data_IF_071535208474
#
_entry.id   IF_071535208474
#
_cell.length_a   1.000
_cell.length_b   1.000
_cell.length_c   1.000
_cell.angle_alpha   90.00
_cell.angle_beta   90.00
_cell.angle_gamma   90.00
#
_symmetry.space_group_name_H-M   'P 1'
#
loop_
_entity.id
_entity.type
_entity.pdbx_description
1 polymer ?
#
# COMPACT_ATOMS: atom_id res chain seq x y z
N UNK A 1 -80.72 42.40 6.20
CA UNK A 1 -81.31 41.82 4.80
C UNK A 1 -79.65 41.48 4.25
N UNK A 2 -79.68 40.34 3.62
CA UNK A 2 -79.32 39.72 2.55
C UNK A 2 -77.69 39.59 2.16
N UNK A 3 -76.91 38.76 2.87
CA UNK A 3 -75.57 38.14 2.39
C UNK A 3 -75.68 37.76 1.33
N UNK A 4 -73.87 37.80 0.64
CA UNK A 4 -73.98 36.55 -0.28
C UNK A 4 -72.26 36.12 -0.30
N UNK A 5 -72.25 35.05 0.36
CA UNK A 5 -70.98 33.89 0.55
C UNK A 5 -70.82 33.80 -1.23
N UNK A 6 -69.72 33.75 -1.29
CA UNK A 6 -68.90 33.14 -2.56
C UNK A 6 -68.08 31.64 -2.02
N UNK A 7 -68.97 30.86 -2.46
CA UNK A 7 -68.59 29.49 -2.12
C UNK A 7 -67.70 28.68 -3.32
N UNK A 8 -65.98 28.37 -2.87
CA UNK A 8 -65.27 27.46 -3.72
C UNK A 8 -66.25 26.07 -3.87
N UNK A 9 -66.59 25.62 -4.79
CA UNK A 9 -67.29 24.31 -5.38
C UNK A 9 -65.48 23.52 -5.40
N UNK A 10 -65.53 22.77 -5.48
CA UNK A 10 -64.09 21.63 -5.41
C UNK A 10 -64.20 20.75 -6.73
N UNK A 11 -64.21 20.76 -7.76
CA UNK A 11 -64.05 19.64 -8.65
C UNK A 11 -62.58 18.87 -8.77
N UNK A 12 -62.81 17.58 -8.03
CA UNK A 12 -61.60 16.58 -7.81
C UNK A 12 -61.53 16.21 -9.07
N UNK A 13 -60.68 16.37 -10.57
CA UNK A 13 -60.19 15.42 -11.41
C UNK A 13 -59.75 14.40 -10.95
N UNK A 14 -60.28 13.48 -10.28
CA UNK A 14 -59.15 12.13 -10.42
C UNK A 14 -58.36 11.87 -11.65
N UNK A 15 -56.96 11.89 -11.58
CA UNK A 15 -56.34 11.57 -12.69
C UNK A 15 -56.25 10.66 -13.60
N UNK A 16 -55.59 10.09 -14.62
CA UNK A 16 -55.85 9.12 -15.72
C UNK A 16 -54.38 8.69 -15.49
N UNK A 17 -53.63 8.97 -14.89
CA UNK A 17 -51.93 9.04 -14.70
C UNK A 17 -52.03 7.80 -13.86
N UNK A 18 -52.40 7.50 -12.39
CA UNK A 18 -52.55 6.25 -12.06
C UNK A 18 -52.94 4.69 -13.12
N UNK A 19 -53.97 5.04 -13.74
CA UNK A 19 -54.31 3.81 -14.44
C UNK A 19 -52.81 3.70 -15.23
N UNK A 20 -52.52 4.59 -15.90
CA UNK A 20 -51.39 4.46 -16.92
C UNK A 20 -50.42 4.31 -16.21
N UNK A 21 -50.06 4.67 -15.23
CA UNK A 21 -48.67 3.66 -14.27
C UNK A 21 -48.59 2.33 -14.37
N UNK A 22 -49.92 1.89 -13.66
CA UNK A 22 -50.20 0.69 -13.60
C UNK A 22 -49.93 -0.06 -14.60
N UNK A 23 -50.89 -0.11 -16.08
CA UNK A 23 -50.19 -0.43 -17.08
C UNK A 23 -49.18 -0.67 -17.85
N UNK A 24 -47.95 0.36 -17.10
CA UNK A 24 -46.66 0.92 -18.03
C UNK A 24 -45.53 -0.70 -17.04
N UNK A 25 -46.12 -0.40 -15.72
CA UNK A 25 -45.86 -1.35 -15.03
C UNK A 25 -46.22 -2.99 -15.00
N UNK A 26 -47.39 -3.80 -15.42
CA UNK A 26 -47.42 -4.95 -15.90
C UNK A 26 -46.96 -4.97 -17.14
N UNK A 27 -46.92 -3.53 -18.25
CA UNK A 27 -46.13 -4.51 -19.77
C UNK A 27 -44.76 -5.04 -19.48
N UNK A 28 -44.22 -3.99 -18.56
CA UNK A 28 -42.76 -4.65 -18.49
C UNK A 28 -42.52 -5.51 -17.31
N UNK A 29 -43.26 -6.04 -16.57
CA UNK A 29 -43.40 -7.18 -16.11
C UNK A 29 -43.62 -8.13 -16.89
N UNK A 30 -44.68 -8.39 -18.13
CA UNK A 30 -44.88 -8.99 -19.35
C UNK A 30 -43.78 -9.29 -19.80
N UNK A 31 -43.22 -8.10 -20.81
CA UNK A 31 -42.21 -7.87 -21.58
C UNK A 31 -40.73 -8.95 -21.11
N UNK A 32 -40.51 -8.63 -19.49
CA UNK A 32 -39.34 -9.22 -18.93
C UNK A 32 -39.47 -10.49 -18.89
N UNK A 33 -40.63 -11.20 -18.96
CA UNK A 33 -41.14 -12.91 -18.49
C UNK A 33 -40.96 -13.40 -20.03
N UNK A 34 -41.30 -12.43 -20.73
CA UNK A 34 -41.30 -13.11 -22.53
C UNK A 34 -39.64 -13.19 -22.65
N UNK A 35 -39.01 -11.94 -22.40
CA UNK A 35 -37.35 -12.39 -22.28
C UNK A 35 -36.77 -13.45 -21.99
N UNK A 36 -37.35 -13.76 -20.48
CA UNK A 36 -36.77 -14.77 -19.64
C UNK A 36 -37.13 -16.40 -20.12
N UNK A 37 -38.23 -16.38 -20.37
CA UNK A 37 -38.41 -17.86 -21.34
C UNK A 37 -38.30 -17.98 -22.83
N UNK A 38 -37.81 -16.91 -23.72
CA UNK A 38 -37.19 -17.24 -24.94
C UNK A 38 -35.85 -17.54 -25.03
N UNK A 39 -35.14 -17.71 -23.81
CA UNK A 39 -33.92 -18.39 -23.77
C UNK A 39 -33.76 -19.54 -23.72
N UNK A 40 -33.88 -20.74 -24.69
CA UNK A 40 -33.35 -22.05 -24.73
C UNK A 40 -32.85 -22.59 -23.99
N UNK A 41 -32.87 -23.18 -22.49
CA UNK A 41 -31.57 -23.57 -21.81
C UNK A 41 -30.97 -25.08 -22.90
N UNK A 42 -29.20 -24.41 -22.85
CA UNK A 42 -28.87 -25.26 -23.69
C UNK A 42 -28.65 -26.10 -22.66
N UNK A 43 -28.76 -27.34 -23.37
CA UNK A 43 -28.18 -28.35 -22.01
C UNK A 43 -26.63 -28.45 -22.15
N UNK A 44 -25.96 -28.66 -20.63
CA UNK A 44 -24.59 -29.06 -20.26
C UNK A 44 -24.53 -30.11 -21.10
N UNK A 45 -23.94 -30.12 -22.19
CA UNK A 45 -23.76 -31.91 -22.76
C UNK A 45 -22.11 -31.98 -22.02
N UNK A 46 -21.52 -32.59 -21.79
CA UNK A 46 -19.90 -32.92 -21.75
C UNK A 46 -18.49 -32.18 -22.76
N UNK A 47 -18.16 -31.27 -22.40
CA UNK A 47 -16.84 -31.13 -22.98
C UNK A 47 -15.77 -31.77 -21.99
N UNK A 48 -15.31 -32.88 -23.08
CA UNK A 48 -13.80 -33.36 -22.25
C UNK A 48 -13.20 -32.80 -22.99
N UNK A 49 -12.29 -32.08 -22.05
CA UNK A 49 -10.85 -31.59 -21.94
C UNK A 49 -9.81 -32.27 -22.05
N UNK A 50 -8.84 -32.78 -23.31
CA UNK A 50 -7.45 -33.54 -23.06
C UNK A 50 -6.96 -32.85 -22.51
N UNK A 51 -6.49 -34.12 -21.59
CA UNK A 51 -5.20 -33.82 -21.14
C UNK A 51 -3.70 -33.67 -21.82
N UNK A 52 -3.22 -32.59 -22.42
CA UNK A 52 -2.35 -32.11 -22.76
C UNK A 52 -1.67 -30.84 -22.83
N UNK A 53 -1.24 -30.33 -21.75
CA UNK A 53 0.34 -29.39 -22.19
C UNK A 53 0.83 -29.20 -20.70
N UNK A 54 1.89 -30.65 -21.32
CA UNK A 54 3.55 -30.72 -20.91
C UNK A 54 4.17 -31.40 -22.39
N UNK A 55 4.96 -30.66 -22.26
CA UNK A 55 6.01 -31.16 -23.40
C UNK A 55 6.34 -30.63 -24.64
N UNK A 56 6.88 -29.50 -24.86
CA UNK A 56 7.40 -29.47 -26.21
C UNK A 56 9.17 -28.70 -26.03
N UNK A 57 9.91 -29.60 -25.31
CA UNK A 57 11.58 -29.90 -25.55
C UNK A 57 11.97 -31.15 -26.11
N UNK A 58 12.38 -31.52 -27.41
CA UNK A 58 12.72 -32.63 -27.90
C UNK A 58 12.37 -32.81 -29.03
N UNK A 59 12.44 -32.63 -30.60
CA UNK A 59 12.61 -33.08 -31.96
C UNK A 59 13.34 -32.03 -32.65
N UNK A 60 14.59 -32.21 -32.47
CA UNK A 60 15.88 -31.94 -33.77
C UNK A 60 17.14 -32.76 -33.28
N UNK A 61 17.36 -33.84 -33.93
CA UNK A 61 18.75 -34.31 -34.11
C UNK A 61 19.45 -35.31 -33.86
N UNK A 62 19.85 -36.30 -34.76
CA UNK A 62 20.17 -37.69 -34.09
C UNK A 62 21.09 -37.68 -35.81
N UNK A 63 22.05 -38.38 -35.04
CA UNK A 63 23.10 -38.66 -35.78
C UNK A 63 24.09 -38.35 -37.26
N UNK A 64 25.57 -38.37 -37.41
CA UNK A 64 26.18 -39.63 -37.34
C UNK A 64 28.24 -39.30 -37.77
N UNK A 65 28.83 -39.91 -37.08
CA UNK A 65 30.25 -40.43 -37.86
C UNK A 65 31.27 -39.09 -37.67
N UNK A 66 32.32 -39.60 -37.03
CA UNK A 66 33.61 -40.35 -36.93
C UNK A 66 34.90 -39.41 -36.82
N UNK A 67 35.35 -39.00 -36.03
CA UNK A 67 37.70 -39.16 -35.69
C UNK A 67 37.96 -38.08 -36.03
N UNK A 68 38.80 -37.34 -34.93
CA UNK A 68 40.05 -36.81 -34.66
C UNK A 68 40.55 -36.36 -35.78
N UNK A 69 41.01 -35.09 -35.37
CA UNK A 69 41.84 -34.70 -35.06
C UNK A 69 42.42 -33.17 -34.83
N UNK A 70 42.96 -32.57 -33.79
CA UNK A 70 44.50 -31.66 -33.97
C UNK A 70 44.47 -30.08 -34.98
N UNK A 71 43.91 -29.23 -33.60
CA UNK A 71 44.70 -27.70 -33.41
C UNK A 71 44.13 -26.37 -34.21
N UNK A 72 44.45 -25.37 -34.18
CA UNK A 72 44.12 -24.21 -34.63
C UNK A 72 43.10 -23.72 -34.67
N UNK A 73 42.25 -22.25 -34.04
CA UNK A 73 41.94 -21.56 -33.82
C UNK A 73 41.67 -21.19 -35.87
N UNK A 74 40.77 -20.99 -36.18
CA UNK A 74 39.43 -19.00 -35.71
C UNK A 74 37.86 -19.32 -36.53
N UNK A 75 38.02 -18.05 -36.40
CA UNK A 75 36.35 -17.82 -36.93
C UNK A 75 35.03 -18.85 -37.29
N UNK A 76 33.97 -18.07 -36.86
CA UNK A 76 32.68 -18.03 -37.89
C UNK A 76 31.83 -18.81 -36.93
N UNK A 77 30.73 -18.32 -36.37
CA UNK A 77 29.07 -18.38 -36.58
C UNK A 77 28.68 -20.10 -36.66
N UNK A 78 28.07 -20.57 -35.83
CA UNK A 78 27.40 -22.34 -35.99
C UNK A 78 27.79 -23.52 -34.94
N UNK A 79 27.81 -23.28 -33.75
CA UNK A 79 27.08 -24.41 -33.70
C UNK A 79 27.09 -24.18 -31.42
N UNK A 80 25.86 -24.11 -30.89
CA UNK A 80 25.47 -23.44 -29.97
C UNK A 80 25.98 -24.63 -28.88
N UNK A 81 26.76 -24.30 -27.73
CA UNK A 81 27.21 -24.99 -26.35
C UNK A 81 25.56 -25.09 -25.93
N UNK A 82 25.28 -26.18 -25.84
CA UNK A 82 23.89 -26.01 -24.86
C UNK A 82 24.48 -25.74 -23.04
N UNK A 83 23.99 -24.27 -22.82
CA UNK A 83 24.39 -23.86 -21.63
C UNK A 83 24.07 -24.94 -20.58
N UNK A 84 25.02 -25.26 -19.62
CA UNK A 84 25.15 -26.16 -18.64
C UNK A 84 23.65 -25.68 -17.85
N UNK A 85 22.37 -26.60 -17.90
CA UNK A 85 21.34 -26.30 -16.85
C UNK A 85 21.80 -26.94 -15.52
N UNK A 86 21.96 -25.84 -14.68
CA UNK A 86 22.65 -26.16 -13.20
C UNK A 86 21.42 -25.51 -12.54
N UNK A 87 20.40 -26.59 -11.94
CA UNK A 87 19.21 -26.75 -11.47
C UNK A 87 19.57 -26.66 -10.01
N UNK A 88 19.57 -25.19 -9.13
CA UNK A 88 19.41 -25.23 -7.79
C UNK A 88 18.03 -24.77 -7.25
N UNK A 89 17.25 -25.61 -6.49
CA UNK A 89 15.94 -25.46 -5.47
C UNK A 89 15.83 -24.51 -4.65
N UNK A 90 17.28 -24.45 -4.41
CA UNK A 90 17.18 -23.33 -3.16
C UNK A 90 17.14 -21.72 -3.75
N UNK A 91 17.43 -21.41 -4.83
CA UNK A 91 17.22 -20.32 -5.33
C UNK A 91 16.16 -19.79 -5.60
N UNK A 92 15.61 -18.30 -5.76
CA UNK A 92 14.84 -17.79 -5.52
C UNK A 92 14.13 -18.13 -6.67
N UNK A 93 12.84 -18.38 -7.30
CA UNK A 93 11.75 -18.75 -7.76
C UNK A 93 12.06 -18.11 -9.35
N UNK A 94 12.35 -19.04 -10.34
CA UNK A 94 12.94 -18.31 -11.83
C UNK A 94 14.21 -18.08 -11.94
N UNK A 95 15.03 -18.16 -10.89
CA UNK A 95 16.51 -18.57 -11.20
C UNK A 95 17.33 -19.33 -10.63
N UNK A 96 16.09 -20.49 -11.03
CA UNK A 96 16.79 -22.04 -10.48
C UNK A 96 17.86 -22.53 -11.01
N UNK A 97 18.19 -21.69 -12.76
CA UNK A 97 19.19 -22.75 -13.17
C UNK A 97 20.20 -21.73 -13.18
N UNK A 98 20.16 -20.98 -12.22
CA UNK A 98 21.54 -20.12 -11.76
C UNK A 98 22.53 -20.78 -11.22
N UNK A 99 23.81 -20.32 -11.50
CA UNK A 99 24.72 -20.85 -10.28
C UNK A 99 24.86 -20.05 -8.73
N UNK A 100 24.90 -20.73 -7.53
CA UNK A 100 24.17 -19.72 -6.30
C UNK A 100 25.25 -18.47 -6.38
N UNK A 101 26.63 -18.97 -6.26
CA UNK A 101 27.25 -18.01 -6.15
C UNK A 101 27.46 -16.59 -7.49
N UNK A 102 26.13 -16.66 -8.05
CA UNK A 102 26.19 -15.20 -8.59
C UNK A 102 24.57 -14.77 -8.45
N UNK A 103 23.68 -15.80 -7.48
CA UNK A 103 21.98 -15.38 -7.31
C UNK A 103 22.46 -13.96 -6.14
N UNK A 104 21.46 -13.26 -6.70
CA UNK A 104 21.50 -11.91 -5.43
C UNK A 104 19.73 -12.01 -5.25
N UNK A 105 19.16 -12.36 -4.36
CA UNK A 105 17.98 -12.69 -4.51
C UNK A 105 16.95 -11.33 -4.18
N UNK A 106 17.69 -10.05 -3.44
CA UNK A 106 17.64 -9.20 -2.93
C UNK A 106 17.49 -7.79 -3.45
N UNK A 107 17.11 -6.63 -3.78
CA UNK A 107 17.71 -5.31 -4.00
C UNK A 107 17.43 -4.48 -3.03
N UNK A 108 18.33 -2.83 -3.15
CA UNK A 108 18.45 -2.12 -2.56
C UNK A 108 18.38 -0.81 -3.11
N UNK A 109 18.39 0.48 -2.17
CA UNK A 109 18.24 1.58 -2.58
C UNK A 109 19.53 2.48 -2.41
N UNK A 110 20.21 1.27 -2.22
CA UNK A 110 22.27 2.12 -2.18
C UNK A 110 22.78 3.08 -3.06
N UNK A 111 22.77 4.18 -3.61
CA UNK A 111 23.44 4.84 -4.96
C UNK A 111 24.89 4.10 -5.22
N UNK A 112 25.63 3.87 -6.35
CA UNK A 112 26.39 3.24 -6.82
C UNK A 112 27.34 4.45 -7.70
N UNK A 113 28.65 4.77 -7.64
CA UNK A 113 29.45 5.41 -8.95
C UNK A 113 28.92 4.69 -10.03
N UNK A 114 29.07 5.87 -11.36
CA UNK A 114 29.17 5.44 -12.92
C UNK A 114 30.58 4.71 -13.62
N UNK A 115 31.41 4.64 -12.51
CA UNK A 115 32.67 4.67 -12.69
C UNK A 115 33.42 4.39 -11.66
N UNK A 116 34.27 3.71 -11.59
CA UNK A 116 35.52 3.00 -10.27
C UNK A 116 35.31 1.24 -9.90
N UNK A 117 35.66 1.08 -8.97
CA UNK A 117 35.64 0.03 -7.77
C UNK A 117 34.61 -0.24 -7.14
N UNK A 118 33.72 -1.36 -7.47
CA UNK A 118 32.05 -1.56 -7.02
C UNK A 118 32.16 -1.66 -5.51
N UNK A 119 33.67 -2.11 -4.61
CA UNK A 119 33.40 -2.18 -3.45
C UNK A 119 34.10 -1.04 -2.74
N UNK A 120 34.57 0.48 -3.50
CA UNK A 120 34.56 1.43 -3.07
C UNK A 120 33.46 2.34 -2.68
N UNK A 121 32.01 2.03 -3.73
CA UNK A 121 31.10 2.93 -3.89
C UNK A 121 30.31 3.22 -2.23
N UNK A 122 30.02 2.17 -1.68
CA UNK A 122 29.33 2.02 -0.20
C UNK A 122 30.62 1.95 0.93
N UNK A 123 31.17 3.31 1.16
CA UNK A 123 31.95 3.03 2.80
C UNK A 123 30.77 2.79 3.89
N UNK A 124 29.44 3.12 3.77
CA UNK A 124 28.79 2.65 4.92
C UNK A 124 27.58 2.51 4.57
N UNK A 125 26.81 1.48 5.01
CA UNK A 125 25.57 1.00 4.18
C UNK A 125 24.20 1.16 5.28
N UNK A 126 23.57 2.48 4.84
CA UNK A 126 22.20 2.87 5.64
C UNK A 126 22.17 1.41 5.74
N UNK A 127 21.31 1.26 7.49
CA UNK A 127 20.71 0.51 8.17
C UNK A 127 19.14 0.48 8.00
N UNK A 128 18.61 1.91 8.00
CA UNK A 128 17.48 1.98 7.73
C UNK A 128 16.90 2.87 6.37
N UNK A 129 15.47 3.36 6.34
CA UNK A 129 15.09 3.89 5.42
C UNK A 129 13.88 4.69 5.47
N UNK A 130 14.11 5.74 5.38
CA UNK A 130 12.73 6.91 5.47
C UNK A 130 12.39 7.26 4.37
N UNK A 131 11.16 7.13 4.41
CA UNK A 131 10.54 7.85 2.30
C UNK A 131 9.51 9.07 3.06
N UNK A 132 9.22 10.12 2.73
CA UNK A 132 8.24 11.38 2.81
C UNK A 132 7.56 11.52 1.08
N UNK A 133 6.24 11.50 1.00
CA UNK A 133 5.76 11.99 0.46
C UNK A 133 5.37 13.37 0.19
N UNK A 134 5.98 13.88 -1.04
CA UNK A 134 6.51 15.26 -0.80
C UNK A 134 6.25 16.34 -2.29
N UNK A 135 5.73 17.70 -1.93
CA UNK A 135 5.36 18.74 -2.67
C UNK A 135 6.74 19.85 -2.82
N UNK A 136 6.89 20.48 -3.46
CA UNK A 136 8.24 21.85 -3.33
C UNK A 136 7.81 22.79 -2.59
N UNK A 137 6.18 22.36 -2.51
CA UNK A 137 5.83 23.63 -0.99
C UNK A 137 5.87 22.97 0.58
N UNK A 138 6.37 22.18 0.71
CA UNK A 138 6.48 21.91 1.49
C UNK A 138 8.21 21.52 2.18
N UNK A 139 9.09 21.69 1.05
CA UNK A 139 10.25 21.51 1.05
C UNK A 139 11.21 21.89 1.95
N UNK A 140 10.85 23.22 2.92
CA UNK A 140 11.72 23.43 4.09
C UNK A 140 11.16 22.88 5.51
N UNK A 141 9.83 22.50 5.36
CA UNK A 141 9.42 21.64 6.34
C UNK A 141 10.07 19.96 6.32
N UNK A 142 10.38 19.25 5.12
CA UNK A 142 11.00 18.04 4.42
C UNK A 142 12.49 18.55 5.17
N UNK A 143 13.27 19.27 4.78
CA UNK A 143 14.29 19.85 5.12
C UNK A 143 14.73 19.78 6.74
N UNK A 144 13.77 20.02 7.37
CA UNK A 144 13.82 20.24 9.05
C UNK A 144 13.98 18.71 9.45
N UNK A 145 12.96 17.88 8.73
CA UNK A 145 12.54 16.26 8.66
C UNK A 145 13.49 15.89 9.41
N UNK A 146 14.66 15.62 7.96
CA UNK A 146 15.99 15.38 7.08
C UNK A 146 16.93 15.46 8.09
N UNK A 147 17.28 16.42 8.92
CA UNK A 147 18.16 16.94 9.53
C UNK A 147 18.05 16.38 11.35
N UNK A 148 17.25 15.60 10.80
CA UNK A 148 16.41 14.53 11.93
C UNK A 148 16.80 13.08 11.89
N UNK A 149 17.94 12.74 10.79
CA UNK A 149 18.10 11.31 10.55
C UNK A 149 19.61 11.61 10.39
N UNK A 150 20.56 10.57 10.27
CA UNK A 150 21.36 10.45 10.68
C UNK A 150 22.07 9.53 9.16
N UNK A 151 23.48 9.54 9.33
CA UNK A 151 23.97 8.40 7.60
C UNK A 151 23.71 7.42 8.16
N UNK A 152 23.18 6.77 8.74
CA UNK A 152 22.38 5.25 8.90
C UNK A 152 21.09 5.44 8.04
N UNK A 153 20.82 6.13 7.50
CA UNK A 153 19.17 6.39 7.18
C UNK A 153 19.04 6.82 5.64
N UNK A 154 19.03 6.28 4.66
CA UNK A 154 19.06 6.40 3.27
C UNK A 154 17.35 6.78 3.29
N UNK A 155 17.65 8.23 2.51
CA UNK A 155 16.12 9.44 2.48
C UNK A 155 15.68 8.91 0.77
N UNK A 156 14.13 8.53 0.72
CA UNK A 156 14.05 8.77 -0.29
C UNK A 156 12.67 9.90 -0.12
N UNK A 157 12.50 10.10 -1.33
CA UNK A 157 11.69 11.25 -1.77
C UNK A 157 10.33 10.68 -2.85
N UNK A 158 9.07 10.92 -2.62
CA UNK A 158 8.29 10.21 -3.14
C UNK A 158 7.46 11.98 -3.56
N UNK A 159 7.82 12.24 -4.89
CA UNK A 159 7.26 13.53 -5.55
C UNK A 159 5.90 13.55 -6.28
N UNK A 160 4.60 14.23 -5.28
CA UNK A 160 3.36 14.03 -5.83
C UNK A 160 3.69 15.08 -6.93
N UNK A 161 4.24 16.10 -7.48
CA UNK A 161 4.07 17.21 -8.37
C UNK A 161 4.71 17.39 -9.30
N UNK A 162 5.55 16.34 -9.43
CA UNK A 162 6.34 16.36 -10.30
C UNK A 162 7.78 17.35 -10.67
N UNK A 163 8.26 17.73 -9.31
CA UNK A 163 9.14 18.66 -9.20
C UNK A 163 10.39 18.44 -8.69
N UNK A 164 11.67 18.36 -9.19
CA UNK A 164 12.50 16.95 -8.31
C UNK A 164 13.57 18.24 -8.49
N UNK A 165 14.07 18.96 -9.32
CA UNK A 165 15.50 19.57 -9.57
C UNK A 165 15.15 20.86 -8.62
N UNK A 166 14.17 21.37 -8.36
CA UNK A 166 14.20 21.92 -7.02
C UNK A 166 14.71 22.37 -6.00
N UNK A 167 14.76 21.03 -5.53
CA UNK A 167 15.45 20.24 -4.60
C UNK A 167 16.72 20.40 -4.25
N UNK A 168 17.69 20.46 -5.60
CA UNK A 168 18.70 20.37 -5.58
C UNK A 168 19.77 21.71 -4.88
N UNK A 169 18.99 22.54 -4.29
CA UNK A 169 19.16 23.79 -3.44
C UNK A 169 19.71 23.04 -2.22
N UNK A 170 18.94 21.79 -1.45
CA UNK A 170 19.12 21.49 -0.79
C UNK A 170 20.59 20.23 -1.06
N UNK A 171 21.91 20.33 -0.18
CA UNK A 171 23.03 18.87 -0.67
C UNK A 171 22.51 17.97 0.34
N UNK A 172 22.24 17.31 0.75
CA UNK A 172 21.53 16.42 0.88
C UNK A 172 20.45 15.49 0.32
N UNK A 173 19.70 16.46 -0.60
CA UNK A 173 19.14 15.88 -1.53
C UNK A 173 19.58 15.29 -2.72
N UNK A 174 20.94 15.60 -3.03
CA UNK A 174 21.75 14.83 -4.20
C UNK A 174 22.24 14.20 -3.67
N UNK A 175 22.51 13.55 -2.76
CA UNK A 175 22.32 11.97 -1.89
C UNK A 175 21.09 10.98 -1.63
N UNK A 176 19.68 12.36 -1.61
CA UNK A 176 18.65 10.97 -1.60
C UNK A 176 17.91 10.15 -3.49
N UNK A 177 17.30 9.52 -3.23
CA UNK A 177 16.55 8.67 -4.46
C UNK A 177 15.00 9.92 -4.21
N UNK A 178 15.13 10.00 -5.67
CA UNK A 178 13.90 11.01 -5.97
C UNK A 178 13.12 10.00 -6.80
N UNK A 179 11.53 9.91 -6.86
CA UNK A 179 11.13 8.81 -7.35
C UNK A 179 9.75 10.20 -7.85
N UNK A 180 9.40 10.07 -8.84
CA UNK A 180 8.48 11.17 -9.36
C UNK A 180 6.72 10.92 -10.15
N UNK A 181 6.19 10.91 -10.33
CA UNK A 181 4.57 10.37 -10.41
C UNK A 181 3.92 11.76 -10.26
N UNK A 182 3.01 12.14 -11.29
CA UNK A 182 2.59 13.28 -10.41
C UNK A 182 1.13 12.75 -10.36
N UNK A 183 0.76 13.61 -9.17
CA UNK A 183 -0.87 13.27 -8.45
C UNK A 183 -0.94 11.39 -7.74
N UNK A 184 0.08 11.05 -7.46
CA UNK A 184 0.04 9.95 -6.55
C UNK A 184 0.46 10.21 -5.28
N UNK A 185 -0.53 9.43 -4.16
CA UNK A 185 -0.68 9.08 -3.04
C UNK A 185 0.49 8.00 -2.26
N UNK A 186 1.01 8.88 -0.92
CA UNK A 186 1.89 7.64 -0.23
C UNK A 186 1.75 6.13 -0.67
N UNK A 187 0.75 5.65 -0.41
CA UNK A 187 0.66 4.19 -0.08
C UNK A 187 0.85 3.88 -2.31
N UNK A 188 0.15 4.58 -2.87
CA UNK A 188 0.43 3.78 -4.63
C UNK A 188 2.18 3.94 -4.48
N UNK A 189 2.72 4.73 -4.11
CA UNK A 189 4.26 4.71 -4.10
C UNK A 189 4.52 3.37 -3.45
N UNK A 190 4.00 3.20 -2.15
CA UNK A 190 4.58 2.18 -0.91
C UNK A 190 4.79 1.24 -1.40
N UNK A 191 3.41 0.41 -2.23
CA UNK A 191 3.11 -0.36 -2.65
C UNK A 191 4.00 -1.14 -4.22
N UNK A 192 4.56 0.12 -4.91
CA UNK A 192 5.35 0.40 -6.08
C UNK A 192 6.62 -0.12 -5.92
N UNK A 193 7.34 0.48 -5.15
CA UNK A 193 8.55 0.72 -4.87
C UNK A 193 9.19 0.34 -3.58
N UNK A 194 8.65 0.37 -2.45
CA UNK A 194 8.82 -0.26 -1.75
C UNK A 194 8.50 -1.72 -1.71
N UNK A 195 8.74 -2.79 -2.25
CA UNK A 195 8.67 -4.19 -2.57
C UNK A 195 9.43 -4.62 -1.69
N UNK A 196 9.01 -5.71 -0.63
CA UNK A 196 9.98 -6.25 0.36
C UNK A 196 11.07 -6.48 -0.02
N UNK A 197 11.52 -7.51 -1.14
CA UNK A 197 13.03 -7.72 -1.15
C UNK A 197 13.41 -6.46 -2.26
N UNK A 198 12.89 -5.06 -2.27
CA UNK A 198 13.55 -3.94 -2.53
C UNK A 198 14.61 -3.54 -1.13
N UNK A 199 13.65 -3.52 -0.07
CA UNK A 199 13.83 -2.44 0.97
C UNK A 199 14.34 -3.67 1.88
N UNK A 200 14.41 -5.11 1.47
CA UNK A 200 15.32 -6.18 2.51
C UNK A 200 16.63 -5.85 3.21
N UNK A 201 17.59 -4.72 2.62
CA UNK A 201 18.61 -3.91 3.45
C UNK A 201 18.25 -3.12 4.72
N UNK A 202 17.25 -3.01 4.69
CA UNK A 202 17.06 -2.13 6.03
C UNK A 202 16.40 -2.64 7.08
N UNK A 203 16.57 -2.84 8.15
CA UNK A 203 15.96 -3.03 9.66
C UNK A 203 14.46 -2.06 9.67
N UNK A 204 14.51 -1.06 9.49
CA UNK A 204 13.20 -0.27 9.74
C UNK A 204 12.73 1.06 8.62
N UNK A 205 11.60 0.82 8.16
CA UNK A 205 11.71 1.52 7.03
C UNK A 205 9.95 2.68 7.78
N UNK A 206 10.27 3.69 7.42
CA UNK A 206 9.68 5.10 8.13
C UNK A 206 8.92 5.10 6.81
N UNK A 207 7.47 5.51 7.21
CA UNK A 207 6.72 6.02 5.66
C UNK A 207 5.60 7.53 5.94
N UNK A 208 6.46 8.02 5.94
CA UNK A 208 5.79 10.08 6.55
C UNK A 208 5.33 10.48 5.96
N UNK A 209 4.38 11.17 6.23
CA UNK A 209 3.40 12.29 5.80
C UNK A 209 4.87 13.32 5.54
N UNK A 210 4.28 14.53 4.76
CA UNK A 210 5.01 16.04 4.73
C UNK A 210 4.87 17.33 6.03
N UNK A 211 3.76 16.81 6.70
CA UNK A 211 3.11 17.82 6.98
C UNK A 211 3.50 17.65 8.77
N UNK A 212 4.28 17.00 9.29
CA UNK A 212 5.00 16.66 10.62
C UNK A 212 6.26 17.59 11.01
N UNK A 213 5.58 18.11 12.29
CA UNK A 213 6.77 18.99 13.10
C UNK A 213 7.55 18.40 13.97
N UNK A 214 9.09 18.15 13.49
CA UNK A 214 9.94 17.07 14.19
C UNK A 214 11.00 17.99 15.31
N UNK A 215 10.19 18.70 15.68
CA UNK A 215 10.93 19.83 16.86
C UNK A 215 11.70 19.29 18.13
N UNK A 216 11.10 17.93 18.62
CA UNK A 216 11.16 17.35 19.92
C UNK A 216 11.43 15.96 19.21
N UNK A 217 11.44 15.47 18.15
CA UNK A 217 12.34 14.14 17.73
C UNK A 217 13.72 13.82 17.20
N UNK A 218 13.89 12.46 17.56
CA UNK A 218 15.33 12.36 17.20
C UNK A 218 15.26 10.83 16.78
N UNK A 219 15.54 10.88 15.33
CA UNK A 219 15.87 8.89 14.70
C UNK A 219 16.13 8.28 15.26
N UNK A 220 17.51 8.09 15.92
CA UNK A 220 18.39 6.98 16.59
C UNK A 220 17.83 6.97 17.82
N UNK A 221 17.46 8.01 18.95
CA UNK A 221 16.54 7.75 20.20
C UNK A 221 15.41 6.59 20.04
N UNK A 222 14.56 7.13 18.61
CA UNK A 222 13.52 6.74 18.44
C UNK A 222 13.88 4.97 18.46
N UNK A 223 14.53 4.73 17.14
CA UNK A 223 15.19 3.53 16.95
C UNK A 223 15.96 2.59 18.16
N UNK A 224 16.40 3.26 19.35
CA UNK A 224 16.69 2.88 20.55
C UNK A 224 15.81 1.90 21.29
N UNK A 225 14.59 3.77 21.21
CA UNK A 225 13.29 2.73 22.12
C UNK A 225 12.09 1.41 21.26
N UNK A 226 12.07 2.08 20.02
CA UNK A 226 11.38 0.92 19.14
C UNK A 226 12.29 -0.66 19.25
N UNK A 227 13.50 -0.97 19.33
CA UNK A 227 14.26 -1.92 20.09
C UNK A 227 13.99 -2.48 20.85
N UNK A 228 14.39 -1.62 22.00
CA UNK A 228 14.45 -1.60 23.58
C UNK A 228 12.87 -2.59 23.71
N UNK A 229 12.12 -1.66 22.93
CA UNK A 229 10.65 -2.51 23.64
C UNK A 229 9.73 -3.49 22.81
N UNK A 230 10.67 -4.13 22.05
CA UNK A 230 10.41 -5.10 20.92
C UNK A 230 8.94 -4.49 19.90
N UNK A 231 9.06 -3.76 19.62
CA UNK A 231 7.91 -2.68 18.75
C UNK A 231 8.21 -2.80 17.02
N UNK A 232 7.75 -3.60 16.48
CA UNK A 232 7.28 -4.46 14.99
C UNK A 232 6.91 -2.74 14.47
N UNK A 233 5.26 -2.65 14.67
CA UNK A 233 5.25 -1.66 13.95
C UNK A 233 4.72 0.04 14.89
N UNK A 234 5.46 0.75 14.49
CA UNK A 234 5.32 1.78 15.83
C UNK A 234 4.81 3.10 14.67
N UNK A 235 4.85 4.31 15.80
CA UNK A 235 4.59 5.70 15.69
C UNK A 235 5.70 6.59 16.77
N UNK A 236 5.55 8.01 16.23
CA UNK A 236 6.06 8.83 17.18
C UNK A 236 5.07 9.48 17.73
N UNK A 237 5.05 9.60 19.62
CA UNK A 237 3.99 10.09 19.58
C UNK A 237 3.72 11.49 18.99
N UNK A 238 2.06 11.74 19.35
CA UNK A 238 1.42 13.22 18.53
C UNK A 238 1.45 14.19 19.65
N UNK A 239 2.03 15.25 19.56
CA UNK A 239 1.30 16.52 20.59
C UNK A 239 0.11 16.79 20.40
N UNK A 240 -0.93 16.93 21.96
CA UNK A 240 -2.11 16.66 21.57
C UNK A 240 -2.72 18.14 21.53
N UNK A 241 -1.53 19.78 21.06
CA UNK A 241 -2.22 20.49 20.93
C UNK A 241 -3.18 21.05 19.89
N UNK A 242 -3.78 20.74 19.10
CA UNK A 242 -4.02 20.70 17.34
C UNK A 242 -5.40 19.99 17.85
N UNK A 243 -5.84 19.17 18.40
CA UNK A 243 -6.81 17.94 18.63
C UNK A 243 -6.25 17.02 17.70
N UNK A 244 -6.89 15.77 18.32
CA UNK A 244 -6.25 14.35 17.51
C UNK A 244 -7.44 13.58 17.39
N UNK A 245 -7.52 12.97 16.41
CA UNK A 245 -8.59 11.72 16.43
C UNK A 245 -8.79 10.31 17.13
N UNK A 246 -8.06 9.82 17.32
CA UNK A 246 -7.63 8.71 17.79
C UNK A 246 -6.36 8.75 19.64
N UNK A 247 -7.09 8.66 20.69
CA UNK A 247 -6.31 8.63 21.81
C UNK A 247 -5.52 7.77 21.59
N UNK A 248 -5.02 6.96 21.02
CA UNK A 248 -3.98 6.13 20.69
C UNK A 248 -3.00 6.69 20.02
N UNK A 249 -2.75 7.72 19.42
CA UNK A 249 -2.09 8.34 19.20
C UNK A 249 -1.28 9.45 20.00
N UNK A 250 -1.80 9.87 20.97
CA UNK A 250 -1.55 10.62 21.93
C UNK A 250 -0.55 10.90 22.93
N UNK A 251 0.81 11.30 22.96
CA UNK A 251 1.42 11.26 23.16
C UNK A 251 1.22 11.52 25.10
N UNK A 252 1.93 10.34 25.85
CA UNK A 252 1.97 10.72 27.43
C UNK A 252 3.62 10.86 27.85
N UNK A 253 2.76 12.05 28.31
CA UNK A 253 4.56 12.79 29.45
C UNK A 253 4.97 11.68 30.06
N UNK A 254 4.46 10.75 30.59
CA UNK A 254 5.07 10.10 31.82
C UNK A 254 5.85 8.68 31.51
N UNK A 255 5.92 8.06 30.51
CA UNK A 255 6.50 7.21 29.75
C UNK A 255 7.44 7.29 28.38
N UNK A 256 8.29 5.82 28.54
CA UNK A 256 8.96 5.92 27.19
C UNK A 256 7.80 5.67 25.90
N UNK A 257 6.93 4.72 26.34
CA UNK A 257 5.96 4.22 25.00
C UNK A 257 4.76 4.00 25.92
N UNK A 258 3.83 3.87 24.62
CA UNK A 258 2.84 2.94 25.56
C UNK A 258 2.08 2.11 24.18
N UNK A 259 1.36 1.31 24.62
CA UNK A 259 0.65 -0.17 23.69
C UNK A 259 -1.12 -0.07 23.54
N UNK A 260 -1.69 0.77 24.26
CA UNK A 260 -2.91 0.86 24.59
C UNK A 260 -3.33 2.13 25.11
N UNK A 261 -4.65 2.48 24.93
CA UNK A 261 -5.03 3.81 26.00
C UNK A 261 -6.59 3.38 25.98
N UNK A 262 -7.55 4.38 26.99
CA UNK A 262 -8.69 4.28 26.90
C UNK A 262 -9.05 5.91 25.76
N UNK A 263 -10.07 4.97 24.96
CA UNK A 263 -10.93 5.39 24.30
C UNK A 263 -12.30 6.20 24.55
N UNK A 264 -12.60 7.18 23.50
CA UNK A 264 -14.28 7.69 23.61
C UNK A 264 -14.93 6.27 23.96
N UNK A 265 -16.22 6.73 24.77
CA UNK A 265 -16.96 5.39 25.06
C UNK A 265 -17.50 4.82 23.81
N UNK A 266 -17.73 3.39 23.33
CA UNK A 266 -18.31 2.87 22.56
C UNK A 266 -17.30 3.36 21.32
N UNK A 267 -15.99 2.92 21.53
CA UNK A 267 -15.00 3.43 20.28
C UNK A 267 -14.30 1.87 19.99
N UNK A 268 -13.88 1.28 20.81
CA UNK A 268 -13.99 -0.13 21.17
C UNK A 268 -14.65 -1.04 21.44
N UNK A 269 -14.85 -1.95 20.60
CA UNK A 269 -15.31 -3.35 20.77
C UNK A 269 -14.18 -3.97 21.43
N UNK A 270 -12.99 -4.49 21.64
CA UNK A 270 -12.14 -5.14 22.25
C UNK A 270 -10.78 -4.53 23.28
N UNK A 271 -10.25 -4.09 24.29
CA UNK A 271 -9.07 -3.63 24.65
C UNK A 271 -7.83 -3.73 24.08
N UNK A 272 -7.37 -5.38 23.23
CA UNK A 272 -6.64 -5.25 22.62
C UNK A 272 -6.57 -5.63 21.26
N UNK A 273 -7.53 -4.56 20.89
CA UNK A 273 -7.74 -4.32 19.33
C UNK A 273 -8.00 -2.75 19.07
N UNK A 274 -8.07 -2.71 17.89
CA UNK A 274 -7.76 -1.11 17.36
C UNK A 274 -9.08 -0.58 17.04
N UNK A 275 -9.83 0.94 17.76
CA UNK A 275 -8.41 1.72 18.21
C UNK A 275 -7.65 1.73 19.33
N UNK A 276 -8.35 1.00 19.86
CA UNK A 276 -7.68 0.97 21.46
C UNK A 276 -5.95 0.45 21.85
N UNK A 277 -5.97 -0.57 21.26
CA UNK A 277 -4.51 -1.23 21.27
C UNK A 277 -4.29 -1.74 19.79
N UNK A 278 -2.80 -2.23 19.28
CA UNK A 278 -2.67 -2.57 18.56
C UNK A 278 -2.81 -2.13 16.84
N UNK A 279 -2.56 -0.62 17.41
CA UNK A 279 -2.95 0.82 16.20
C UNK A 279 -1.77 1.86 16.62
N UNK A 280 -1.31 2.40 15.13
CA UNK A 280 -0.84 3.54 15.08
C UNK A 280 -1.23 4.18 13.73
N UNK A 281 -1.25 5.38 13.29
CA UNK A 281 -2.00 5.96 11.97
C UNK A 281 -0.99 6.21 11.03
N UNK A 282 -1.90 6.00 10.00
CA UNK A 282 -0.64 6.00 9.04
C UNK A 282 -0.21 7.03 8.22
N UNK A 283 -0.33 8.24 9.32
CA UNK A 283 0.55 9.60 8.74
C UNK A 283 1.79 9.07 9.22
N UNK A 284 2.58 8.51 9.98
CA UNK A 284 4.15 8.53 10.51
C UNK A 284 4.19 7.25 11.25
N UNK A 285 3.80 6.23 10.31
CA UNK A 285 4.22 4.81 10.60
C UNK A 285 6.07 4.50 10.73
N UNK A 286 6.21 3.83 11.24
CA UNK A 286 7.12 2.84 11.31
C UNK A 286 7.11 1.24 11.14
N UNK A 287 8.00 0.43 9.93
CA UNK A 287 8.08 -0.54 10.57
C UNK A 287 9.58 -1.27 10.40
N UNK A 288 8.89 -2.62 11.31
CA UNK A 288 10.64 -3.86 11.27
C UNK A 288 10.08 -4.01 9.41
N UNK A 289 11.16 -4.88 9.41
CA UNK A 289 11.58 -5.58 8.06
C UNK A 289 10.54 -6.06 8.13
N UNK A 290 10.32 -7.23 8.44
CA UNK A 290 9.42 -8.24 9.25
C UNK A 290 8.12 -8.18 8.65
N UNK A 291 7.36 -7.10 9.29
CA UNK A 291 6.10 -6.13 9.50
C UNK A 291 5.79 -6.08 8.35
N UNK A 292 7.22 -4.96 7.62
CA UNK A 292 6.76 -4.64 6.02
C UNK A 292 6.74 -5.61 5.41
N UNK A 293 7.03 -6.79 5.45
CA UNK A 293 7.09 -7.90 4.64
C UNK A 293 4.95 -8.24 4.33
N UNK A 294 4.98 -8.59 5.72
CA UNK A 294 3.55 -8.62 5.48
C UNK A 294 2.09 -7.13 5.02
N UNK A 295 2.41 -6.29 5.85
CA UNK A 295 2.15 -4.60 5.48
C UNK A 295 2.02 -4.80 3.63
N UNK A 296 3.04 -4.78 2.94
CA UNK A 296 3.38 -4.83 1.56
C UNK A 296 2.29 -5.44 1.02
N UNK A 297 1.78 -6.87 0.91
CA UNK A 297 0.70 -7.71 0.74
C UNK A 297 -0.62 -6.89 1.21
N UNK A 298 -0.73 -6.77 2.49
CA UNK A 298 -2.05 -5.71 2.79
C UNK A 298 -2.81 -4.55 1.46
N UNK A 299 -1.48 -3.94 1.60
CA UNK A 299 -2.07 -2.53 0.66
C UNK A 299 -2.55 -3.41 -0.91
N UNK A 300 -3.29 -2.74 -0.78
CA UNK A 300 -3.87 -2.90 -2.30
C UNK A 300 -3.54 -2.05 -3.77
N UNK A 301 -4.16 -2.65 -4.57
CA UNK A 301 -2.89 -1.60 -5.98
C UNK A 301 -3.87 -0.46 -6.82
N UNK A 302 -4.91 -1.26 -6.32
CA UNK A 302 -5.83 0.04 -6.99
C UNK A 302 -6.76 0.89 -5.92
N UNK A 303 -6.70 0.54 -4.41
CA UNK A 303 -6.86 1.89 -2.96
C UNK A 303 -5.62 2.37 -2.84
N UNK A 304 -5.71 3.80 -3.29
CA UNK A 304 -4.07 4.20 -3.30
C UNK A 304 -4.48 5.13 -2.16
N UNK A 305 -5.14 5.51 -1.37
CA UNK A 305 -5.39 6.77 -0.30
C UNK A 305 -4.84 6.25 1.55
N UNK A 306 -4.84 4.55 1.14
CA UNK A 306 -4.46 3.92 2.48
C UNK A 306 -5.90 3.97 4.01
N UNK A 307 -6.71 4.88 3.62
CA UNK A 307 -7.71 4.65 4.82
C UNK A 307 -8.49 3.57 5.38
N UNK A 308 -8.10 3.22 6.49
CA UNK A 308 -8.15 1.92 7.28
C UNK A 308 -7.37 1.01 7.23
N UNK A 309 -6.43 1.38 6.56
CA UNK A 309 -5.20 0.33 6.62
C UNK A 309 -4.65 0.23 8.38
N UNK A 310 -4.69 1.71 9.03
CA UNK A 310 -4.24 1.64 10.56
C UNK A 310 -4.68 0.30 10.99
N UNK A 311 -6.01 0.33 11.14
CA UNK A 311 -6.79 -1.06 11.61
C UNK A 311 -6.33 -2.36 11.05
N UNK A 312 -5.80 -2.61 10.15
CA UNK A 312 -4.80 -3.67 9.65
C UNK A 312 -4.02 -3.92 9.84
N UNK A 313 -3.14 -3.44 10.10
CA UNK A 313 -1.76 -3.49 10.84
C UNK A 313 -1.81 -4.73 11.56
N UNK A 314 -2.46 -5.13 12.81
CA UNK A 314 -2.33 -5.93 13.51
C UNK A 314 -2.53 -7.05 12.65
N UNK A 315 -2.98 -7.33 11.91
CA UNK A 315 -2.89 -9.03 11.36
C UNK A 315 -1.52 -9.49 10.77
N UNK A 316 -0.33 -8.00 11.26
CA UNK A 316 0.94 -8.43 10.95
C UNK A 316 1.89 -8.61 11.21
N UNK A 317 1.44 -8.84 12.69
CA UNK A 317 2.70 -8.44 13.92
C UNK A 317 2.28 -9.45 15.14
N UNK A 318 2.61 -10.73 15.68
CA UNK A 318 1.58 -11.60 16.73
C UNK A 318 2.53 -11.49 18.06
N UNK A 319 2.08 -11.17 19.23
CA UNK A 319 0.85 -10.76 19.64
C UNK A 319 0.76 -8.81 19.51
N UNK A 320 -0.23 -8.87 18.78
CA UNK A 320 -0.08 -7.21 17.71
C UNK A 320 0.03 -5.89 18.62
N UNK A 321 -0.57 -6.46 19.69
CA UNK A 321 -1.11 -5.46 21.26
C UNK A 321 0.02 -5.06 21.97
N UNK A 322 1.28 -6.15 22.02
CA UNK A 322 2.23 -5.76 22.17
C UNK A 322 3.29 -5.79 21.59
N UNK A 323 3.58 -5.79 20.13
CA UNK A 323 4.17 -5.44 18.92
C UNK A 323 3.96 -4.23 18.81
N UNK A 324 2.64 -3.40 18.58
CA UNK A 324 2.55 -1.91 17.93
C UNK A 324 2.41 -1.18 19.18
N UNK A 325 3.26 -0.21 18.62
CA UNK A 325 2.94 0.83 20.02
C UNK A 325 3.42 2.63 19.69
N UNK A 326 3.28 3.67 20.31
CA UNK A 326 3.75 4.51 20.30
C UNK A 326 4.29 5.19 21.65
N UNK A 327 5.69 5.74 20.65
CA UNK A 327 6.88 6.32 21.29
C UNK A 327 6.67 7.29 22.17
N UNK A 328 6.15 7.65 23.11
CA UNK A 328 6.11 8.87 23.70
C UNK A 328 7.28 10.08 24.02
N UNK A 329 8.23 9.44 24.64
CA UNK A 329 9.36 10.01 24.50
C UNK A 329 9.99 11.10 23.64
N UNK A 330 9.93 10.21 22.05
CA UNK A 330 10.18 10.69 20.90
C UNK A 330 8.90 11.59 20.18
N UNK A 331 8.56 12.52 19.53
CA UNK A 331 7.21 13.34 19.69
C UNK A 331 7.33 13.97 18.30
N UNK A 332 6.61 14.38 17.82
CA UNK A 332 6.08 14.87 16.59
C UNK A 332 4.99 16.43 16.59
N UNK A 333 4.59 16.84 15.70
CA UNK A 333 3.39 17.48 15.74
C UNK A 333 2.71 17.65 14.87
N UNK A 334 1.47 17.49 14.44
CA UNK A 334 1.12 17.32 13.17
C UNK A 334 0.31 18.77 12.66
N UNK A 335 1.36 19.55 11.65
CA UNK A 335 1.09 20.83 10.99
C UNK A 335 -0.27 20.98 10.62
N UNK A 336 -0.91 19.92 9.75
CA UNK A 336 -2.04 20.11 9.10
C UNK A 336 -2.08 21.11 7.79
N UNK A 337 -0.83 21.20 7.09
CA UNK A 337 -0.15 21.82 6.21
C UNK A 337 -0.86 21.21 4.90
N UNK A 338 -1.71 22.23 4.61
CA UNK A 338 -2.66 21.17 2.97
C UNK A 338 -1.57 21.04 1.85
N UNK A 339 -1.63 19.68 1.70
CA UNK A 339 -0.50 19.07 0.55
C UNK A 339 -1.40 18.12 -0.62
N UNK A 340 -1.30 16.56 -0.56
CA UNK A 340 -2.09 16.25 -1.78
C UNK A 340 -3.46 16.22 -1.38
N UNK A 341 -4.02 16.61 -0.34
CA UNK A 341 -5.56 16.48 -0.53
C UNK A 341 -5.68 17.74 -1.74
N UNK A 342 -5.34 18.89 -1.83
CA UNK A 342 -5.32 20.07 -3.16
C UNK A 342 -5.64 19.88 -4.36
N UNK A 343 -4.56 18.19 -4.39
CA UNK A 343 -4.23 18.05 -6.16
C UNK A 343 -5.43 17.40 -6.46
N UNK A 344 -6.77 17.23 -6.42
CA UNK A 344 -7.92 16.76 -6.55
C UNK A 344 -8.68 17.95 -7.78
N UNK A 345 -9.34 17.50 -8.31
CA UNK A 345 -10.47 18.20 -9.01
C UNK A 345 -11.49 19.24 -8.76
N UNK A 346 -11.50 20.23 -8.86
CA UNK A 346 -12.56 21.33 -8.79
C UNK A 346 -13.35 20.74 -9.32
N UNK A 347 -15.11 20.34 -8.53
CA UNK A 347 -16.39 19.75 -9.33
C UNK A 347 -17.20 20.60 -8.93
N UNK A 348 -18.27 21.02 -9.83
CA UNK A 348 -19.78 21.73 -9.47
C UNK A 348 -19.54 22.99 -8.37
N UNK A 349 -18.14 24.21 -8.55
CA UNK A 349 -17.43 24.77 -7.41
C UNK A 349 -17.45 24.17 -5.92
N UNK A 350 -16.45 22.73 -5.96
CA UNK A 350 -16.24 22.44 -4.28
C UNK A 350 -15.04 22.27 -5.01
N UNK A 351 -14.25 22.70 -3.57
CA UNK A 351 -13.38 22.55 -3.56
C UNK A 351 -12.13 21.01 -3.65
N UNK A 352 -11.19 20.90 -4.41
CA UNK A 352 -10.41 20.21 -4.82
C UNK A 352 -10.20 19.02 -3.92
N UNK A 353 -10.04 19.28 -2.48
CA UNK A 353 -9.53 18.27 -1.41
C UNK A 353 -10.77 17.84 -0.84
N UNK A 354 -12.42 18.07 -1.31
CA UNK A 354 -13.39 17.43 -0.94
C UNK A 354 -13.37 16.09 -2.22
N UNK A 355 -13.52 16.28 -3.38
CA UNK A 355 -12.95 15.43 -4.10
C UNK A 355 -12.63 14.15 -3.90
N UNK A 356 -11.12 13.96 -3.39
CA UNK A 356 -9.86 13.57 -2.58
C UNK A 356 -10.71 12.37 -1.61
N UNK A 357 -11.24 13.47 0.16
CA UNK A 357 -11.72 12.79 0.79
C UNK A 357 -13.38 12.16 0.21
N UNK A 358 -14.34 12.36 -0.35
CA UNK A 358 -14.66 11.42 -0.45
C UNK A 358 -14.07 10.32 -1.60
N UNK A 359 -13.39 10.56 -2.08
CA UNK A 359 -12.48 8.82 -2.66
C UNK A 359 -11.88 8.29 -1.77
N UNK A 360 -11.42 9.01 -0.61
CA UNK A 360 -10.77 8.24 1.16
C UNK A 360 -11.72 7.50 1.35
N UNK A 361 -12.82 8.35 1.55
CA UNK A 361 -14.14 7.51 2.14
C UNK A 361 -14.96 5.86 1.51
N UNK A 362 -14.56 6.51 -0.16
CA UNK A 362 -14.65 5.24 -0.65
C UNK A 362 -14.46 3.92 -0.51
N UNK A 363 -12.65 4.69 -0.78
CA UNK A 363 -11.65 3.47 -0.97
C UNK A 363 -11.50 2.59 0.45
N UNK A 364 -11.95 3.28 1.63
CA UNK A 364 -11.56 2.93 2.56
C UNK A 364 -13.03 1.72 3.47
N UNK A 365 -14.10 2.22 2.59
CA UNK A 365 -15.29 1.38 2.59
C UNK A 365 -14.96 -0.14 1.82
N UNK A 366 -14.42 0.18 0.43
CA UNK A 366 -14.20 -1.05 -0.54
C UNK A 366 -13.18 -1.78 0.45
N UNK A 367 -12.03 -1.64 0.67
CA UNK A 367 -11.10 -1.71 1.63
C UNK A 367 -11.36 -3.06 2.64
N UNK A 368 -12.84 -2.26 3.82
CA UNK A 368 -13.55 -3.01 4.61
C UNK A 368 -14.34 -4.27 4.06
N UNK A 369 -14.98 -3.87 3.24
CA UNK A 369 -16.23 -4.92 2.94
C UNK A 369 -15.18 -6.11 1.76
N UNK A 370 -13.65 -5.86 1.40
CA UNK A 370 -13.16 -6.88 0.62
C UNK A 370 -12.08 -7.62 1.80
N UNK A 371 -11.65 -6.86 3.18
CA UNK A 371 -10.98 -7.71 3.86
C UNK A 371 -12.20 -8.62 4.78
N UNK A 372 -13.20 -8.45 4.90
CA UNK A 372 -14.25 -8.73 5.91
C UNK A 372 -14.89 -10.02 4.87
N UNK A 373 -15.17 -9.62 3.49
CA UNK A 373 -15.33 -11.26 2.37
C UNK A 373 -14.21 -12.07 2.61
N UNK A 374 -12.83 -11.64 2.34
CA UNK A 374 -11.92 -12.16 2.00
C UNK A 374 -12.00 -13.01 3.79
N UNK A 375 -11.69 -12.74 5.17
CA UNK A 375 -11.84 -13.54 5.72
C UNK A 375 -13.26 -14.47 5.70
N UNK A 376 -14.30 -14.05 5.45
CA UNK A 376 -15.91 -14.78 5.62
C UNK A 376 -15.56 -16.43 4.42
N UNK A 377 -14.82 -15.97 3.08
CA UNK A 377 -14.20 -16.50 1.98
C UNK A 377 -13.29 -17.56 2.71
N UNK A 378 -12.46 -17.17 3.47
CA UNK A 378 -11.19 -18.17 4.33
C UNK A 378 -12.04 -19.12 5.07
N UNK A 379 -12.69 -18.55 6.39
CA UNK A 379 -13.36 -19.51 7.12
C UNK A 379 -14.26 -20.44 6.61
N UNK A 380 -15.11 -20.17 5.96
CA UNK A 380 -16.08 -20.71 5.29
C UNK A 380 -15.59 -22.12 4.78
N UNK A 381 -13.99 -21.96 3.88
CA UNK A 381 -13.45 -22.97 3.40
C UNK A 381 -12.92 -23.99 4.72
N UNK A 382 -12.04 -23.33 5.44
CA UNK A 382 -11.39 -24.04 6.30
C UNK A 382 -11.64 -24.44 7.52
N UNK A 383 -13.03 -23.55 7.62
CA UNK A 383 -13.57 -24.08 9.06
C UNK A 383 -14.54 -25.54 8.58
N UNK A 384 -14.71 -26.12 7.49
CA UNK A 384 -15.41 -27.41 6.63
C UNK A 384 -14.27 -27.98 6.62
N UNK A 385 -13.03 -27.93 6.93
CA UNK A 385 -11.84 -28.56 6.78
C UNK A 385 -11.06 -28.92 8.12
N UNK A 386 -12.07 -29.02 9.14
CA UNK A 386 -11.58 -29.39 10.97
C UNK A 386 -13.30 -29.74 11.03
N UNK A 387 -13.27 -31.30 10.94
CA UNK A 387 -14.37 -32.41 11.20
C UNK A 387 -13.27 -33.64 11.58
#
# INVERSE_FOLDING_TARGET
MVTSHRRFTGVFKRSNDSVRLIITTIMGMVFGYFIGISFPSVSLAKISLPSSIISSLDVAFNDDHQRLSGRSFPENLGSIPLTPKIYVPTNPRGAESLPPGIVVAESDFYLRRLWGEPSEDLRNKPKYLVTFTVGLDQKNNIDACVKKFSEDFQILLFHYDGRTSEWDQFEWSKRAVHISIRKQTKWWYAKRFLHPDVVAAYDYIFIWDEDLGVEHFNAEKYIQLVKKHGLEISQPGLEPNNGLTWQMTKRRGDREVHKSTEEKPGWCSDPRLPPCAAFVEIMAPVFSREAWRCVWHLIQNDLVHGWGLDFALRRCVEPAHEKIGVVDSQWIVHQVIPSLGSQGSSENGKAPWEGVRVRCRNEWTMFQDRLANADKAYYAQNGKTRV
#
